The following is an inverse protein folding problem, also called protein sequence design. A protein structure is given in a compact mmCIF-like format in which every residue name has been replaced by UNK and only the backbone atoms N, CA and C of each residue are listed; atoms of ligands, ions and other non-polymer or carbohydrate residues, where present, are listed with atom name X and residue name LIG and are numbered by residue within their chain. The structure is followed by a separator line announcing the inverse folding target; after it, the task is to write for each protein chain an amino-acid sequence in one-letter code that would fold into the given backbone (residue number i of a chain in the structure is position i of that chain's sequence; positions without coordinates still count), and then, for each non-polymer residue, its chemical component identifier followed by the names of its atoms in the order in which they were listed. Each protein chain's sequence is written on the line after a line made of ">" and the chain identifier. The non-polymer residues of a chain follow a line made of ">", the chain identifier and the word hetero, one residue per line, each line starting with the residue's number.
data_IF_973511073743
#
_entry.id   IF_973511073743
#
_cell.length_a   1.000
_cell.length_b   1.000
_cell.length_c   1.000
_cell.angle_alpha   90.00
_cell.angle_beta   90.00
_cell.angle_gamma   90.00
#
_symmetry.space_group_name_H-M   'P 1'
#
loop_
_entity.id
_entity.type
_entity.pdbx_description
1 polymer ?
#
# COMPACT_ATOMS: atom_id res chain seq x y z
N UNK A 1 22.77 20.76 -11.62
CA UNK A 1 21.61 19.39 -12.38
C UNK A 1 20.90 19.19 -11.41
N UNK A 2 19.60 19.79 -11.52
CA UNK A 2 19.11 19.35 -10.33
C UNK A 2 17.69 17.81 -10.60
N UNK A 3 18.28 17.18 -10.34
CA UNK A 3 17.29 15.94 -10.48
C UNK A 3 15.50 16.52 -9.91
N UNK A 4 15.16 16.71 -9.95
CA UNK A 4 13.37 16.87 -9.07
C UNK A 4 12.51 15.12 -9.55
N UNK A 5 12.99 14.38 -8.84
CA UNK A 5 12.39 13.20 -8.91
C UNK A 5 11.16 13.54 -8.44
N UNK A 6 10.12 13.67 -9.57
CA UNK A 6 8.37 13.74 -9.19
C UNK A 6 8.08 12.57 -7.56
N UNK A 7 7.79 13.31 -6.74
CA UNK A 7 7.36 12.36 -5.50
C UNK A 7 5.64 12.01 -5.71
N UNK A 8 6.01 11.19 -7.34
CA UNK A 8 4.08 10.56 -7.25
C UNK A 8 3.82 9.37 -6.09
N UNK A 9 3.56 10.39 -4.78
CA UNK A 9 2.96 9.82 -3.41
C UNK A 9 1.71 9.40 -3.84
N UNK A 10 1.69 9.00 -4.82
CA UNK A 10 -0.42 8.61 -5.28
C UNK A 10 -0.30 6.94 -6.07
N UNK A 11 -0.89 6.30 -5.53
CA UNK A 11 -0.87 5.05 -6.74
C UNK A 11 -2.62 5.34 -6.81
N UNK A 12 -3.06 5.17 -8.25
CA UNK A 12 -4.02 5.25 -9.03
C UNK A 12 -4.47 3.76 -9.17
N UNK A 13 -5.31 3.28 -8.32
CA UNK A 13 -6.10 2.00 -8.80
C UNK A 13 -7.16 2.25 -9.37
N UNK A 14 -7.71 1.68 -10.88
CA UNK A 14 -8.63 1.70 -11.90
C UNK A 14 -9.59 0.48 -11.93
N UNK A 15 -10.55 0.19 -12.22
CA UNK A 15 -11.21 -1.07 -12.98
C UNK A 15 -11.70 -1.61 -11.51
N UNK A 16 -12.02 -1.37 -10.20
CA UNK A 16 -11.92 -1.73 -9.15
C UNK A 16 -13.99 -1.88 -8.68
N UNK A 17 -14.70 -3.17 -8.76
CA UNK A 17 -15.85 -3.33 -8.65
C UNK A 17 -16.87 -2.44 -7.49
N UNK A 18 -17.62 -1.88 -7.46
CA UNK A 18 -18.47 -1.47 -6.29
C UNK A 18 -18.74 -2.38 -5.08
N UNK A 19 -17.24 -2.35 -4.35
CA UNK A 19 -17.40 -2.94 -3.01
C UNK A 19 -16.86 -2.30 -1.57
N UNK A 20 -17.04 -2.48 -0.63
CA UNK A 20 -16.28 -2.16 0.50
C UNK A 20 -14.67 -3.10 0.83
N UNK A 21 -13.77 -2.00 0.22
CA UNK A 21 -12.56 -2.23 0.76
C UNK A 21 -11.72 -2.30 1.71
N UNK A 22 -10.43 -2.99 2.03
CA UNK A 22 -9.72 -2.66 2.93
C UNK A 22 -8.49 -2.14 2.68
N UNK A 23 -7.45 -1.25 3.15
CA UNK A 23 -6.60 -0.88 2.45
C UNK A 23 -4.88 -1.73 3.28
N UNK A 24 -4.42 -2.27 2.48
CA UNK A 24 -3.33 -3.08 3.66
C UNK A 24 -1.75 -2.13 2.69
N UNK A 25 -0.63 -1.80 2.84
CA UNK A 25 0.65 -1.44 2.75
C UNK A 25 1.56 -1.92 3.11
N UNK A 26 2.57 -2.73 2.26
CA UNK A 26 3.57 -4.04 2.88
C UNK A 26 4.77 -3.20 2.11
N UNK A 27 5.58 -2.96 3.18
CA UNK A 27 6.99 -2.59 2.64
C UNK A 27 7.58 -3.39 2.29
N UNK A 28 7.74 -3.67 1.13
CA UNK A 28 9.06 -4.29 0.34
C UNK A 28 10.19 -3.77 0.44
N UNK A 29 11.07 -4.79 1.45
CA UNK A 29 12.62 -4.33 1.82
C UNK A 29 13.07 -4.95 0.97
N UNK A 30 12.95 -6.18 0.25
CA UNK A 30 14.00 -6.23 -0.58
C UNK A 30 13.37 -6.35 -2.33
N UNK A 31 12.39 -5.80 -2.52
CA UNK A 31 11.85 -5.33 -3.96
C UNK A 31 11.52 -6.74 -4.67
N UNK A 32 10.85 -7.95 -3.59
CA UNK A 32 10.45 -9.26 -4.59
C UNK A 32 9.04 -9.35 -5.24
N UNK A 33 8.51 -8.26 -4.82
CA UNK A 33 7.10 -7.84 -4.92
C UNK A 33 6.21 -8.72 -3.67
N UNK A 34 6.55 -9.65 -3.31
CA UNK A 34 6.07 -10.65 -2.04
C UNK A 34 6.36 -10.07 -0.61
N UNK A 35 4.87 -10.51 0.17
CA UNK A 35 5.01 -10.16 1.74
C UNK A 35 6.14 -11.84 2.03
N UNK A 36 7.34 -11.42 2.62
CA UNK A 36 8.28 -11.91 3.17
C UNK A 36 7.85 -12.37 4.78
N UNK A 37 7.80 -13.53 5.48
CA UNK A 37 7.88 -13.58 6.75
C UNK A 37 9.05 -13.79 7.48
N UNK A 38 9.15 -13.12 8.66
CA UNK A 38 10.41 -13.54 9.54
C UNK A 38 11.01 -14.37 9.68
N UNK A 39 12.24 -14.69 9.98
CA UNK A 39 12.86 -16.05 10.10
C UNK A 39 13.40 -15.66 10.94
N UNK A 40 12.96 -16.47 12.41
CA UNK A 40 13.36 -16.89 13.81
C UNK A 40 14.91 -17.15 13.46
N UNK A 41 15.55 -18.30 13.07
CA UNK A 41 16.77 -18.37 12.50
C UNK A 41 17.59 -17.75 12.78
N UNK A 42 17.48 -16.30 11.70
CA UNK A 42 18.06 -15.00 10.94
C UNK A 42 18.13 -13.76 11.89
N UNK A 43 16.98 -14.31 12.90
CA UNK A 43 16.56 -12.90 13.73
C UNK A 43 16.09 -11.70 12.72
N UNK A 44 15.34 -12.32 11.82
CA UNK A 44 14.64 -11.52 10.47
C UNK A 44 13.78 -11.02 11.12
N UNK A 45 13.28 -9.89 11.25
CA UNK A 45 11.81 -9.38 11.64
C UNK A 45 10.67 -9.87 9.89
N UNK A 46 9.48 -9.92 10.36
CA UNK A 46 8.72 -9.84 9.01
C UNK A 46 8.74 -8.27 8.15
N UNK A 47 8.49 -8.56 6.70
CA UNK A 47 8.20 -7.19 6.21
C UNK A 47 7.03 -6.37 6.79
N UNK A 48 7.35 -4.95 7.02
CA UNK A 48 6.53 -4.05 7.97
C UNK A 48 4.78 -4.18 6.87
N UNK A 49 3.71 -4.29 7.82
CA UNK A 49 2.58 -4.28 6.78
C UNK A 49 1.55 -3.24 7.53
N UNK A 50 1.51 -1.68 6.77
CA UNK A 50 0.77 -1.13 7.76
C UNK A 50 -0.87 -1.22 7.32
N UNK A 51 -1.89 -1.08 7.82
CA UNK A 51 -2.85 -0.99 7.61
C UNK A 51 -3.91 -0.04 7.76
N UNK A 52 -4.58 0.60 7.12
CA UNK A 52 -5.66 1.65 7.01
C UNK A 52 -6.67 0.95 7.88
N UNK A 53 -7.08 1.67 9.01
CA UNK A 53 -7.82 1.45 9.62
C UNK A 53 -9.21 1.71 9.51
N UNK A 54 -9.57 2.45 8.36
CA UNK A 54 -10.62 3.00 7.64
C UNK A 54 -10.94 1.59 6.51
N UNK A 55 -12.33 1.27 6.52
CA UNK A 55 -12.69 1.07 5.55
C UNK A 55 -13.08 1.88 3.90
N UNK A 56 -12.76 1.36 2.58
CA UNK A 56 -13.05 2.30 1.92
C UNK A 56 -14.13 1.76 0.91
N UNK A 57 -15.15 2.74 0.78
CA UNK A 57 -16.42 2.12 0.39
C UNK A 57 -16.53 2.91 -1.37
N UNK A 58 -15.95 1.79 -2.17
CA UNK A 58 -15.82 2.24 -3.51
C UNK A 58 -17.21 2.18 -4.34
N UNK A 59 -17.98 2.74 -5.00
CA UNK A 59 -18.91 3.21 -5.63
C UNK A 59 -18.65 3.23 -7.18
N UNK A 60 -19.64 2.66 -7.87
CA UNK A 60 -19.86 3.10 -8.95
C UNK A 60 -19.80 4.41 -9.55
N UNK A 61 -18.86 5.25 -10.30
CA UNK A 61 -18.58 6.18 -10.78
C UNK A 61 -18.35 7.52 -9.25
N UNK A 62 -17.93 6.98 -8.40
CA UNK A 62 -17.08 8.04 -7.61
C UNK A 62 -15.64 7.54 -7.73
N UNK A 63 -14.94 9.26 -7.71
CA UNK A 63 -13.59 8.80 -7.30
C UNK A 63 -13.50 9.35 -5.55
N UNK A 64 -12.43 8.14 -5.48
CA UNK A 64 -12.28 7.99 -3.81
C UNK A 64 -10.97 8.29 -3.57
N UNK A 65 -10.57 9.41 -2.80
CA UNK A 65 -8.81 10.15 -2.47
C UNK A 65 -8.98 9.47 -0.88
N UNK A 66 -7.40 8.65 -0.55
CA UNK A 66 -7.31 8.21 0.54
C UNK A 66 -5.92 8.67 0.37
N UNK A 67 -6.00 9.29 1.68
CA UNK A 67 -4.64 10.05 3.07
C UNK A 67 -4.65 9.09 3.62
N UNK A 68 -3.09 8.41 3.40
CA UNK A 68 -2.58 6.84 4.27
C UNK A 68 -1.74 7.63 5.22
N UNK A 69 -0.87 8.17 6.54
CA UNK A 69 -0.25 8.42 6.83
C UNK A 69 0.92 7.38 7.18
N UNK A 70 2.31 6.85 7.01
CA UNK A 70 2.79 6.12 6.79
C UNK A 70 4.30 6.21 8.16
#
# INVERSE_FOLDING_TARGET
>A
MSFQGDQQNGLTIKHLRPQTYKLRIIVDQNNNGRWDPGNYSRNKQPEQVIYYKGKIEVRKNWENEIKVEL
#
